data_IF_981058620933
#
_entry.id   IF_981058620933
#
_cell.length_a   1.000
_cell.length_b   1.000
_cell.length_c   1.000
_cell.angle_alpha   90.00
_cell.angle_beta   90.00
_cell.angle_gamma   90.00
#
_symmetry.space_group_name_H-M   'P 1'
#
loop_
_entity.id
_entity.type
_entity.pdbx_description
1 polymer ?
#
# COMPACT_ATOMS: atom_id res chain seq x y z
N UNK A 1 3.16 -7.85 -2.67
CA UNK A 1 1.29 -7.40 -2.58
C UNK A 1 0.71 -8.55 -1.52
N UNK A 2 -0.17 -7.70 -1.26
CA UNK A 2 -1.23 -8.35 -0.33
C UNK A 2 -2.27 -8.16 0.06
N UNK A 3 -3.40 -8.77 0.27
CA UNK A 3 -5.26 -8.37 0.50
C UNK A 3 -5.49 -7.83 1.97
N UNK A 4 -5.77 -6.69 2.94
CA UNK A 4 -6.03 -6.64 4.46
C UNK A 4 -7.43 -5.99 4.03
N UNK A 5 -8.46 -6.89 4.63
CA UNK A 5 -9.69 -6.09 5.21
C UNK A 5 -10.68 -5.60 3.28
N UNK A 6 -10.08 -6.37 2.39
CA UNK A 6 -10.57 -5.73 0.99
C UNK A 6 -9.64 -4.60 0.47
N UNK A 7 -8.87 -4.32 1.07
CA UNK A 7 -7.44 -2.92 0.87
C UNK A 7 -6.79 -3.98 -0.22
N UNK A 8 -6.27 -4.15 -1.45
CA UNK A 8 -5.29 -4.12 -2.03
C UNK A 8 -3.83 -3.65 -1.61
N UNK A 9 -2.96 -4.25 -1.21
CA UNK A 9 -1.68 -2.99 -0.96
C UNK A 9 -0.08 -3.82 -2.50
N UNK A 10 0.03 -2.96 -3.51
CA UNK A 10 1.21 -3.52 -4.02
C UNK A 10 2.19 -2.38 -4.23
N UNK A 11 3.72 -3.28 -3.96
CA UNK A 11 4.98 -2.48 -4.31
C UNK A 11 5.19 -2.64 -5.85
N UNK A 12 5.37 -1.43 -6.06
CA UNK A 12 5.22 -1.16 -7.73
C UNK A 12 6.27 -0.26 -8.18
N UNK A 13 7.41 -1.36 -8.20
CA UNK A 13 8.75 -0.64 -8.54
C UNK A 13 8.85 0.96 -7.97
N UNK A 14 9.29 1.62 -9.38
CA UNK A 14 9.71 2.72 -8.79
C UNK A 14 9.06 3.90 -9.40
N UNK A 15 7.98 3.38 -8.94
CA UNK A 15 6.84 4.34 -8.60
C UNK A 15 5.95 4.10 -6.93
N UNK A 16 6.70 3.28 -6.59
CA UNK A 16 6.22 2.92 -4.55
C UNK A 16 5.19 2.36 -4.91
N UNK A 17 4.53 2.81 -3.71
CA UNK A 17 3.22 1.51 -3.54
C UNK A 17 1.94 1.93 -4.04
N UNK A 18 0.89 1.33 -4.25
CA UNK A 18 -0.15 1.62 -4.59
C UNK A 18 -1.45 0.59 -3.71
N UNK A 19 -2.59 1.65 -3.60
CA UNK A 19 -3.69 1.07 -2.54
C UNK A 19 -4.81 1.43 -3.47
N UNK A 20 -5.78 -0.12 -4.01
CA UNK A 20 -6.74 -0.37 -4.28
C UNK A 20 -7.94 -0.98 -3.36
N UNK A 21 -9.46 -0.66 -3.17
CA UNK A 21 -10.63 -1.57 -2.75
C UNK A 21 -10.99 -2.75 -3.74
N UNK A 22 -10.68 -3.60 -3.17
CA UNK A 22 -10.81 -5.09 -3.79
C UNK A 22 -11.85 -5.96 -3.18
N UNK A 23 -12.77 -4.89 -2.26
CA UNK A 23 -14.22 -5.53 -1.41
C UNK A 23 -15.14 -6.66 -2.51
N UNK A 24 -14.89 -6.07 -3.62
CA UNK A 24 -15.76 -6.32 -4.62
C UNK A 24 -14.69 -6.71 -6.11
N UNK A 25 -14.49 -7.20 -6.42
CA UNK A 25 -13.96 -8.35 -7.82
C UNK A 25 -14.49 -7.41 -9.06
N UNK A 26 -15.66 -7.56 -9.01
CA UNK A 26 -16.31 -6.77 -10.27
C UNK A 26 -16.98 -5.03 -10.40
N UNK A 27 -15.66 -4.80 -8.76
CA UNK A 27 -16.17 -3.26 -9.09
C UNK A 27 -14.70 -2.59 -8.19
N UNK A 28 -13.17 -3.12 -8.75
CA UNK A 28 -12.14 -2.20 -8.39
C UNK A 28 -11.92 -0.98 -8.33
N UNK A 29 -11.44 -0.52 -7.01
CA UNK A 29 -11.11 0.99 -6.91
C UNK A 29 -10.55 1.54 -6.74
N UNK A 30 -9.14 1.87 -7.00
CA UNK A 30 -7.98 2.68 -6.94
C UNK A 30 -7.94 3.94 -6.47
N UNK A 31 -7.00 4.00 -5.45
CA UNK A 31 -7.86 4.77 -4.44
C UNK A 31 -6.24 5.97 -4.68
N UNK A 32 -4.58 4.61 -5.12
CA UNK A 32 -3.92 6.33 -5.86
C UNK A 32 -2.50 5.27 -5.39
N UNK A 33 -1.22 5.84 -5.39
CA UNK A 33 -0.16 5.85 -5.21
C UNK A 33 0.57 6.73 -4.69
N UNK A 34 1.44 6.15 -3.35
CA UNK A 34 2.12 6.55 -3.01
C UNK A 34 3.84 6.73 -3.16
N UNK A 35 4.27 7.64 -3.42
CA UNK A 35 5.84 7.43 -3.99
C UNK A 35 7.06 7.60 -2.91
N UNK A 36 7.38 6.92 -3.16
CA UNK A 36 8.79 6.26 -2.20
C UNK A 36 10.27 6.42 -2.74
N UNK A 37 11.20 6.50 -2.27
CA UNK A 37 12.68 6.92 -2.43
C UNK A 37 13.12 5.48 -2.97
N UNK A 38 13.25 5.15 -3.67
CA UNK A 38 14.07 4.22 -4.32
C UNK A 38 12.53 3.22 -4.97
N UNK A 39 13.21 1.78 -5.84
CA UNK A 39 12.12 0.79 -6.18
C UNK A 39 11.40 0.22 -4.90
N UNK A 40 10.28 0.55 -4.65
CA UNK A 40 9.45 -0.56 -3.92
C UNK A 40 9.38 -2.04 -4.65
N UNK A 41 10.14 -2.83 -4.07
CA UNK A 41 10.29 -4.61 -4.53
C UNK A 41 9.34 -5.02 -3.06
N UNK A 42 8.82 -4.91 -2.18
CA UNK A 42 7.70 -5.96 -1.47
C UNK A 42 7.13 -5.29 -0.36
N UNK A 43 5.63 -5.72 -0.02
CA UNK A 43 5.64 -5.28 0.69
C UNK A 43 4.27 -6.56 1.49
N UNK A 44 4.04 -6.33 2.84
CA UNK A 44 3.10 -7.21 4.02
C UNK A 44 3.06 -6.45 4.55
N UNK A 45 1.78 -6.47 5.22
CA UNK A 45 0.97 -6.30 6.13
C UNK A 45 1.54 -6.79 7.93
N UNK A 46 1.02 -6.30 8.94
CA UNK A 46 0.97 -6.62 10.48
C UNK A 46 -0.10 -5.84 11.07
N UNK A 47 -1.27 -6.61 11.66
CA UNK A 47 -1.63 -5.62 12.59
C UNK A 47 -2.31 -4.45 10.91
N UNK A 48 -2.18 -3.29 11.80
CA UNK A 48 -3.07 -1.79 10.90
C UNK A 48 -1.14 -1.52 10.00
N UNK A 49 0.07 -2.09 10.11
CA UNK A 49 0.92 -2.02 9.75
C UNK A 49 1.42 -2.18 8.31
N UNK A 50 1.70 -1.52 7.57
CA UNK A 50 2.42 -2.02 6.08
C UNK A 50 3.95 -1.63 5.91
N UNK A 51 4.31 -2.79 5.83
CA UNK A 51 6.05 -2.59 5.91
C UNK A 51 6.46 -2.96 4.06
N UNK A 52 7.31 -1.90 3.70
CA UNK A 52 7.64 -1.77 2.37
C UNK A 52 9.09 -1.75 2.19
N UNK A 53 9.80 -2.84 1.79
CA UNK A 53 11.00 -2.73 0.95
C UNK A 53 11.20 -2.30 0.20
N UNK A 54 12.04 -0.64 -0.13
CA UNK A 54 12.27 0.12 -1.19
C UNK A 54 14.07 -0.20 -0.84
N UNK A 55 14.54 -0.09 -2.22
CA UNK A 55 15.81 0.42 -2.73
C UNK A 55 16.61 1.27 -2.14
N UNK A 56 16.75 2.43 -2.43
CA UNK A 56 17.47 3.54 -1.75
C UNK A 56 16.70 3.82 -0.35
N UNK A 57 15.21 3.83 -0.50
CA UNK A 57 14.98 4.41 1.07
C UNK A 57 14.74 3.58 2.03
N UNK A 58 15.43 2.22 2.21
CA UNK A 58 14.86 1.46 2.95
C UNK A 58 13.91 0.62 3.23
N UNK A 59 13.30 -0.02 4.57
CA UNK A 59 12.78 -0.53 5.56
C UNK A 59 11.41 0.85 5.19
N UNK A 60 10.80 0.86 4.75
CA UNK A 60 9.51 2.01 5.01
C UNK A 60 8.11 1.58 5.95
N UNK A 61 7.58 1.81 6.87
CA UNK A 61 6.56 1.33 7.68
C UNK A 61 5.30 2.69 7.56
N UNK A 62 4.26 2.28 7.04
CA UNK A 62 3.06 2.85 7.26
C UNK A 62 1.84 2.59 8.14
N UNK A 63 1.27 3.21 8.72
CA UNK A 63 0.31 2.89 9.63
C UNK A 63 -1.27 3.44 9.00
N UNK A 64 -2.06 2.00 8.53
CA UNK A 64 -3.32 2.28 7.29
C UNK A 64 -4.67 2.59 8.58
N UNK A 65 -4.83 3.74 7.96
CA UNK A 65 -6.28 4.27 9.07
C UNK A 65 -7.56 4.09 8.29
N UNK A 66 -8.39 3.30 9.04
CA UNK A 66 -9.56 2.58 8.86
C UNK A 66 -10.59 3.29 8.42
N UNK A 67 -10.11 4.76 8.15
CA UNK A 67 -11.12 5.79 7.46
C UNK A 67 -10.26 7.25 7.97
N UNK A 68 -9.93 7.98 6.34
CA UNK A 68 -9.16 9.09 6.43
C UNK A 68 -10.18 10.06 7.22
N UNK A 69 -10.21 10.81 8.28
CA UNK A 69 -10.64 11.70 8.74
C UNK A 69 -10.67 13.20 8.08
N UNK A 70 -11.18 13.44 7.32
CA UNK A 70 -11.84 14.89 7.15
C UNK A 70 -11.84 15.61 8.13
N UNK A 71 -10.85 16.79 8.44
CA UNK A 71 -11.06 17.37 9.55
C UNK A 71 -12.40 18.55 8.46
#
# INVERSE_FOLDING_TARGET
MFVNKGLLFMAYGAAGISNSDVSDLTTIKQFGMLDLDGSSNFSRNEEEFVFVATGCGGLQIFEVQPKWKNK
#
